data_IF_442581140382
#
_entry.id   IF_442581140382
#
_cell.length_a   1.000
_cell.length_b   1.000
_cell.length_c   1.000
_cell.angle_alpha   90.00
_cell.angle_beta   90.00
_cell.angle_gamma   90.00
#
_symmetry.space_group_name_H-M   'P 1'
#
loop_
_entity.id
_entity.type
_entity.pdbx_description
1 polymer ?
#
# COMPACT_ATOMS: atom_id res chain seq x y z
N UNK A 1 -18.76 16.51 19.28
CA UNK A 1 -17.12 16.28 18.59
C UNK A 1 -16.75 17.85 18.03
N UNK A 2 -17.67 17.85 17.24
CA UNK A 2 -17.13 19.29 16.72
C UNK A 2 -16.88 20.46 17.49
N UNK A 3 -18.23 20.98 18.12
CA UNK A 3 -18.67 22.23 18.71
C UNK A 3 -16.78 22.13 20.24
N UNK A 4 -16.84 20.66 20.36
CA UNK A 4 -15.81 20.91 21.55
C UNK A 4 -14.41 20.69 21.15
N UNK A 5 -14.24 20.08 19.74
CA UNK A 5 -12.96 20.17 19.43
C UNK A 5 -12.70 22.08 19.33
N UNK A 6 -13.47 22.69 18.22
CA UNK A 6 -14.04 24.42 17.91
C UNK A 6 -13.56 24.66 19.05
N UNK A 7 -14.19 24.66 20.32
CA UNK A 7 -14.00 25.77 21.43
C UNK A 7 -12.50 25.38 21.97
N UNK A 8 -12.12 24.13 22.08
CA UNK A 8 -10.57 24.04 22.11
C UNK A 8 -9.47 24.45 21.36
N UNK A 9 -9.85 24.77 20.08
CA UNK A 9 -9.06 25.41 19.06
C UNK A 9 -8.33 23.94 18.88
N UNK A 10 -8.93 22.30 18.45
CA UNK A 10 -8.36 21.65 17.65
C UNK A 10 -8.31 21.17 16.66
N UNK A 11 -8.99 22.10 15.71
CA UNK A 11 -8.98 22.12 14.34
C UNK A 11 -8.35 22.61 13.28
N UNK A 12 -8.28 21.97 12.33
CA UNK A 12 -7.49 23.06 11.32
C UNK A 12 -8.39 24.25 11.00
N UNK A 13 -7.66 25.02 10.79
CA UNK A 13 -8.28 27.07 11.03
C UNK A 13 -7.98 27.39 9.08
N UNK A 14 -9.00 28.23 8.99
CA UNK A 14 -8.64 29.20 7.93
C UNK A 14 -8.65 30.05 7.82
N UNK A 15 -7.52 30.55 7.09
CA UNK A 15 -6.96 32.09 7.68
C UNK A 15 -7.95 33.43 7.10
N UNK A 16 -9.10 32.98 5.45
CA UNK A 16 -9.87 33.42 4.85
C UNK A 16 -10.97 32.21 4.34
N UNK A 17 -12.36 33.41 4.00
CA UNK A 17 -13.02 32.29 3.93
C UNK A 17 -14.05 31.48 4.84
N UNK A 18 -14.94 30.59 4.19
CA UNK A 18 -15.58 29.96 5.34
C UNK A 18 -15.10 28.55 6.15
N UNK A 19 -15.38 28.22 6.89
CA UNK A 19 -14.44 26.94 8.00
C UNK A 19 -15.08 25.97 7.42
N UNK A 20 -14.60 25.25 6.30
CA UNK A 20 -14.92 24.23 5.59
C UNK A 20 -13.82 23.56 4.58
N UNK A 21 -12.85 22.33 4.78
CA UNK A 21 -11.80 21.78 4.41
C UNK A 21 -12.12 20.56 3.51
N UNK A 22 -13.25 19.86 3.69
CA UNK A 22 -13.76 18.89 2.74
C UNK A 22 -15.45 18.85 2.55
N UNK A 23 -16.05 18.50 1.53
CA UNK A 23 -17.20 18.90 1.30
C UNK A 23 -17.84 17.05 1.36
N UNK A 24 -17.47 16.02 0.96
CA UNK A 24 -17.42 14.86 0.77
C UNK A 24 -19.29 14.76 1.91
N UNK A 25 -20.01 14.19 1.65
CA UNK A 25 -21.12 13.86 2.19
C UNK A 25 -21.68 15.14 3.97
N UNK A 26 -20.97 15.92 3.18
CA UNK A 26 -21.56 17.22 4.33
C UNK A 26 -20.21 17.79 4.26
N UNK A 27 -20.56 19.47 5.04
CA UNK A 27 -19.52 20.37 5.11
C UNK A 27 -18.92 20.06 6.46
N UNK A 28 -17.30 19.55 6.41
CA UNK A 28 -16.47 18.56 7.45
C UNK A 28 -15.11 19.68 7.32
N UNK A 29 -14.28 19.64 8.83
CA UNK A 29 -13.45 20.59 9.50
C UNK A 29 -11.96 19.45 9.85
N UNK A 30 -11.02 19.21 9.66
CA UNK A 30 -10.49 18.32 9.77
C UNK A 30 -9.76 18.80 11.31
N UNK A 31 -9.29 17.81 12.09
CA UNK A 31 -8.89 17.88 13.69
C UNK A 31 -7.45 18.09 12.90
N UNK A 32 -6.52 18.99 13.84
CA UNK A 32 -5.21 19.27 13.50
C UNK A 32 -4.18 18.24 13.92
N UNK A 33 -4.02 16.96 13.16
CA UNK A 33 -2.67 16.40 13.46
C UNK A 33 -1.55 16.86 14.40
N UNK A 34 -1.22 18.50 13.57
CA UNK A 34 -0.02 19.10 14.53
C UNK A 34 -0.71 19.71 15.77
N UNK A 35 -1.56 19.74 16.37
CA UNK A 35 -1.55 19.90 17.61
C UNK A 35 -1.52 18.73 18.52
N UNK A 36 -0.85 18.44 19.84
CA UNK A 36 -0.70 17.86 20.49
C UNK A 36 -2.07 17.31 21.30
N UNK A 37 -3.17 18.18 21.88
CA UNK A 37 -4.07 18.20 21.80
C UNK A 37 -5.19 17.42 21.63
N UNK A 38 -5.02 17.93 19.94
CA UNK A 38 -5.94 17.19 19.12
C UNK A 38 -5.78 15.70 18.49
N UNK A 39 -4.66 15.42 18.59
CA UNK A 39 -3.82 14.00 18.85
C UNK A 39 -4.25 13.06 19.87
N UNK A 40 -4.45 13.93 21.12
CA UNK A 40 -4.92 13.23 21.95
C UNK A 40 -6.13 13.24 22.36
N UNK A 41 -7.23 13.81 21.65
CA UNK A 41 -8.64 14.09 21.73
C UNK A 41 -9.10 12.72 20.68
N UNK A 42 -8.47 13.06 19.68
CA UNK A 42 -9.19 11.99 18.50
C UNK A 42 -8.38 10.45 18.57
N UNK A 43 -7.35 10.09 19.24
CA UNK A 43 -7.40 9.00 19.99
C UNK A 43 -8.27 8.59 20.81
N UNK A 44 -8.33 9.36 21.79
CA UNK A 44 -9.47 8.78 23.30
C UNK A 44 -11.05 8.58 22.44
N UNK A 45 -11.00 9.21 21.35
CA UNK A 45 -12.50 8.74 20.65
C UNK A 45 -12.25 7.69 20.28
N UNK A 46 -11.52 7.41 19.38
CA UNK A 46 -10.97 6.07 18.74
C UNK A 46 -10.83 4.81 19.80
N UNK A 47 -10.09 4.91 20.92
CA UNK A 47 -9.98 4.05 21.99
C UNK A 47 -11.16 4.04 22.42
N UNK A 48 -11.62 4.66 22.85
CA UNK A 48 -13.53 4.29 24.07
C UNK A 48 -14.12 3.69 22.82
N UNK A 49 -14.04 4.04 21.45
CA UNK A 49 -14.92 3.36 20.47
C UNK A 49 -15.01 2.02 20.00
N UNK A 50 -13.60 1.97 19.33
CA UNK A 50 -12.89 0.48 18.66
C UNK A 50 -11.75 -0.19 19.88
N UNK A 51 -10.57 0.54 19.93
CA UNK A 51 -9.90 -0.45 20.81
C UNK A 51 -10.09 -0.83 21.92
N UNK A 52 -10.74 -0.16 23.04
CA UNK A 52 -11.54 -1.00 23.90
C UNK A 52 -12.65 -2.10 24.03
N UNK A 53 -13.01 -2.10 22.40
CA UNK A 53 -13.57 -3.07 21.88
C UNK A 53 -13.08 -4.32 21.16
N UNK A 54 -11.57 -4.13 21.33
CA UNK A 54 -10.85 -4.95 20.22
C UNK A 54 -10.25 -4.90 19.31
N UNK A 55 -10.77 -3.88 18.30
CA UNK A 55 -9.85 -3.32 17.18
C UNK A 55 -8.44 -3.12 17.91
N UNK A 56 -7.75 -3.55 16.88
CA UNK A 56 -6.10 -3.14 16.94
C UNK A 56 -5.19 -2.73 15.86
N UNK A 57 -6.13 -2.66 14.73
CA UNK A 57 -5.52 -2.11 13.43
C UNK A 57 -6.67 -0.26 13.26
N UNK A 58 -6.16 0.91 12.97
CA UNK A 58 -6.82 1.47 12.41
C UNK A 58 -6.07 1.59 10.88
N UNK A 59 -7.22 2.36 10.28
CA UNK A 59 -7.55 2.67 8.93
C UNK A 59 -7.01 4.11 9.07
N UNK A 60 -6.30 4.94 8.67
CA UNK A 60 -6.29 5.97 9.16
C UNK A 60 -6.44 7.12 7.40
N UNK A 61 -7.34 7.14 6.89
CA UNK A 61 -7.65 7.11 6.08
C UNK A 61 -7.20 8.91 6.30
N UNK A 62 -7.65 9.47 4.31
CA UNK A 62 -7.75 11.39 4.74
C UNK A 62 -6.36 11.51 4.92
N UNK A 63 -5.09 11.18 4.90
CA UNK A 63 -4.15 11.65 5.39
C UNK A 63 -3.46 13.00 4.92
N UNK A 64 -3.60 13.13 3.89
CA UNK A 64 -2.74 14.30 3.14
C UNK A 64 -2.81 15.60 4.66
N UNK A 65 -4.11 16.20 4.67
CA UNK A 65 -5.52 15.47 4.72
C UNK A 65 -5.78 16.32 3.40
N UNK A 66 -7.23 15.50 2.61
CA UNK A 66 -7.85 15.41 1.36
C UNK A 66 -8.29 17.01 1.56
N UNK A 67 -8.16 17.94 1.36
CA UNK A 67 -8.85 18.89 1.13
C UNK A 67 -9.53 19.20 -0.13
N UNK A 68 -10.68 19.65 -0.49
CA UNK A 68 -11.93 19.62 -1.54
C UNK A 68 -11.56 20.46 -2.46
N UNK A 69 -10.18 21.23 -1.98
CA UNK A 69 -9.58 22.22 -2.76
C UNK A 69 -7.78 22.40 -2.23
N UNK A 70 -7.00 21.69 -2.79
CA UNK A 70 -5.50 21.75 -2.52
C UNK A 70 -4.98 23.36 -2.37
N UNK A 71 -5.47 24.30 -1.94
CA UNK A 71 -5.30 25.73 -1.89
C UNK A 71 -4.77 25.82 0.05
N UNK A 72 -3.11 25.38 -0.50
CA UNK A 72 -2.65 25.42 1.31
C UNK A 72 -2.67 26.91 1.81
N UNK A 73 -2.24 27.80 0.93
CA UNK A 73 -2.31 29.51 1.79
C UNK A 73 -3.48 29.66 2.56
N UNK A 74 -4.28 28.71 1.94
CA UNK A 74 -5.70 29.34 2.70
C UNK A 74 -5.85 28.60 4.50
N UNK A 75 -5.43 27.54 4.19
CA UNK A 75 -4.78 26.62 5.70
C UNK A 75 -3.98 26.79 6.62
N UNK A 76 -4.17 27.06 8.06
CA UNK A 76 -3.05 27.22 9.52
C UNK A 76 -3.18 25.73 9.89
N UNK A 77 -2.60 25.68 10.24
CA UNK A 77 -2.32 24.34 11.80
C UNK A 77 -1.62 24.87 12.85
N UNK A 78 -1.86 24.32 14.04
CA UNK A 78 -1.16 24.69 15.27
C UNK A 78 0.22 25.26 15.31
N UNK A 79 0.98 24.59 14.35
CA UNK A 79 2.46 24.67 14.15
C UNK A 79 2.71 25.93 13.17
N UNK A 80 1.80 26.81 12.50
CA UNK A 80 1.63 27.85 11.47
C UNK A 80 1.02 27.44 10.36
N UNK A 81 0.92 28.09 9.02
CA UNK A 81 0.96 28.20 8.26
C UNK A 81 0.98 26.81 7.28
N UNK A 82 -0.13 26.40 6.78
CA UNK A 82 -0.12 24.91 5.91
C UNK A 82 0.67 25.19 4.89
N UNK A 83 0.94 26.22 4.29
CA UNK A 83 1.61 26.43 3.06
C UNK A 83 3.21 26.20 3.48
N UNK A 84 3.36 26.10 5.07
CA UNK A 84 4.76 25.80 5.22
C UNK A 84 5.01 24.51 6.14
N UNK A 85 4.07 23.61 5.74
CA UNK A 85 4.01 22.70 7.24
C UNK A 85 2.99 21.77 6.95
N UNK A 86 2.23 21.47 5.74
CA UNK A 86 1.32 20.57 5.21
C UNK A 86 1.93 18.70 5.14
N UNK A 87 3.07 19.01 4.44
CA UNK A 87 3.83 17.67 4.33
C UNK A 87 4.21 17.16 6.11
N UNK A 88 3.96 17.46 7.17
CA UNK A 88 4.65 17.44 8.43
C UNK A 88 2.69 16.52 8.90
N UNK A 89 1.97 16.77 8.13
CA UNK A 89 0.56 16.46 9.01
C UNK A 89 0.65 14.84 8.47
N UNK A 90 0.42 14.21 7.62
CA UNK A 90 0.43 12.88 8.03
C UNK A 90 1.32 12.13 8.92
N UNK A 91 2.96 12.25 8.64
CA UNK A 91 3.31 11.85 10.39
C UNK A 91 2.91 12.10 11.71
N UNK A 92 1.96 13.37 11.99
CA UNK A 92 1.26 13.92 13.53
C UNK A 92 0.59 12.92 13.35
N UNK A 93 -0.35 12.34 12.38
CA UNK A 93 -1.55 11.61 12.27
C UNK A 93 -1.08 10.17 12.71
N UNK A 94 -0.35 9.96 12.12
CA UNK A 94 0.38 8.24 12.42
C UNK A 94 0.41 8.05 14.04
N UNK A 95 1.69 9.45 14.40
CA UNK A 95 1.85 9.84 15.80
C UNK A 95 0.56 9.27 16.56
N UNK A 96 -0.36 10.14 16.33
CA UNK A 96 -1.21 10.45 17.36
C UNK A 96 -2.26 8.91 17.74
N UNK A 97 -2.06 8.18 16.65
CA UNK A 97 -2.64 6.66 16.77
C UNK A 97 -1.44 5.58 17.32
N UNK A 98 -0.12 5.56 16.93
CA UNK A 98 0.56 5.29 17.53
C UNK A 98 1.13 5.45 18.86
N UNK A 99 2.01 6.17 19.49
CA UNK A 99 1.67 7.07 20.75
C UNK A 99 0.17 6.53 22.07
N UNK A 100 -0.82 6.52 21.18
CA UNK A 100 -1.89 5.98 21.95
C UNK A 100 -2.56 4.91 22.36
N UNK A 101 -1.86 3.88 21.55
CA UNK A 101 -1.85 2.73 21.29
C UNK A 101 -0.64 1.43 22.42
N UNK A 102 0.18 2.47 21.69
CA UNK A 102 1.33 1.85 22.62
C UNK A 102 0.89 2.51 24.21
N UNK A 103 1.07 3.79 24.89
CA UNK A 103 0.25 4.13 25.96
C UNK A 103 -0.72 3.20 26.29
N UNK A 104 -1.50 2.78 25.44
CA UNK A 104 -2.72 1.46 25.86
C UNK A 104 -2.24 0.17 25.76
N UNK A 105 -0.95 0.10 25.71
CA UNK A 105 -0.33 -1.48 25.94
C UNK A 105 -0.17 -2.28 24.77
N UNK A 106 -0.32 -1.43 23.50
CA UNK A 106 0.16 -2.00 22.36
C UNK A 106 1.90 -2.00 22.32
N UNK A 107 2.46 -3.17 22.06
CA UNK A 107 3.59 -3.26 21.70
C UNK A 107 4.68 -3.49 20.23
N UNK A 108 3.56 -3.68 19.35
CA UNK A 108 3.55 -3.97 17.77
C UNK A 108 2.68 -3.30 17.32
N UNK A 109 2.63 -1.82 16.98
CA UNK A 109 1.59 -0.97 16.46
C UNK A 109 1.81 -1.03 14.85
N UNK A 110 0.48 -1.51 14.20
CA UNK A 110 0.44 -0.80 12.86
C UNK A 110 -0.74 -0.52 11.93
N UNK A 111 -0.39 0.43 11.56
CA UNK A 111 -2.11 1.25 11.20
C UNK A 111 -1.66 1.32 9.77
N UNK A 112 -2.54 1.10 8.72
CA UNK A 112 -2.92 1.28 6.94
C UNK A 112 -2.76 3.12 7.31
N UNK A 113 -2.25 3.66 6.61
CA UNK A 113 -2.31 4.65 6.34
C UNK A 113 -1.82 5.79 4.90
N UNK A 114 -2.74 6.71 4.30
CA UNK A 114 -2.63 6.72 2.58
C UNK A 114 -1.57 7.92 2.31
N UNK A 115 -0.76 8.34 3.93
CA UNK A 115 0.11 9.38 2.87
C UNK A 115 1.53 9.15 4.32
N UNK A 116 2.28 10.06 3.86
CA UNK A 116 3.56 9.43 4.57
C UNK A 116 4.67 10.91 4.69
N UNK A 117 5.35 10.97 5.59
CA UNK A 117 6.19 12.42 5.66
C UNK A 117 7.79 11.63 6.00
N UNK A 118 8.91 12.18 5.98
CA UNK A 118 10.17 11.76 6.54
C UNK A 118 9.78 11.45 8.12
N UNK A 119 10.50 10.04 8.19
CA UNK A 119 10.06 9.51 10.07
C UNK A 119 8.64 8.92 10.44
N UNK A 120 8.00 8.91 9.11
CA UNK A 120 6.22 8.70 9.60
C UNK A 120 6.69 6.39 9.96
N UNK A 121 7.77 6.22 9.10
CA UNK A 121 7.54 4.61 9.58
C UNK A 121 8.03 4.11 11.27
N UNK A 122 8.97 5.44 11.72
CA UNK A 122 8.54 5.55 13.33
C UNK A 122 7.11 5.26 14.21
N UNK A 123 6.18 5.22 13.65
CA UNK A 123 4.81 5.35 13.90
C UNK A 123 3.72 4.52 13.51
N UNK A 124 4.35 3.16 12.85
CA UNK A 124 4.13 2.10 12.65
C UNK A 124 2.51 1.97 11.38
N UNK A 125 3.69 3.00 10.49
CA UNK A 125 2.62 3.22 8.91
C UNK A 125 2.79 2.35 7.80
N UNK A 126 1.99 1.47 8.13
CA UNK A 126 1.98 0.75 6.67
C UNK A 126 1.06 1.85 5.46
N UNK A 127 2.21 2.48 4.34
CA UNK A 127 1.51 3.03 3.71
C UNK A 127 0.69 2.17 2.25
N UNK A 128 -0.23 2.99 1.70
CA UNK A 128 -0.45 2.16 0.82
C UNK A 128 -1.12 3.62 -0.19
N UNK A 129 -1.04 3.44 -1.43
CA UNK A 129 -0.95 4.41 -2.48
C UNK A 129 -2.50 5.07 -2.63
N UNK A 130 -3.12 4.89 -2.32
CA UNK A 130 -4.61 5.81 -2.57
C UNK A 130 -5.56 5.23 -3.66
N UNK A 131 -6.26 6.22 -4.04
CA UNK A 131 -7.34 5.96 -4.62
C UNK A 131 -7.20 5.77 -6.36
N UNK A 132 -6.41 5.13 -6.82
CA UNK A 132 -5.95 4.98 -7.87
C UNK A 132 -6.85 3.96 -9.13
N UNK A 133 -6.78 4.32 -10.20
CA UNK A 133 -7.70 3.60 -11.51
C UNK A 133 -7.15 2.14 -11.37
N UNK A 134 -8.13 1.59 -11.54
CA UNK A 134 -7.83 -0.18 -11.84
C UNK A 134 -7.74 -0.59 -13.58
N UNK A 135 -6.16 -0.64 -13.68
CA UNK A 135 -5.45 -0.08 -14.90
C UNK A 135 -4.26 -0.69 -14.62
N UNK A 136 -3.80 -1.38 -16.38
CA UNK A 136 -2.38 -1.34 -15.76
C UNK A 136 -1.23 -0.63 -16.07
N UNK A 137 -1.78 0.69 -16.30
CA UNK A 137 -1.19 2.05 -16.08
C UNK A 137 -0.77 2.03 -14.99
N UNK A 138 -2.04 2.22 -13.88
CA UNK A 138 -2.07 2.41 -12.21
C UNK A 138 -1.25 1.25 -11.86
N UNK A 139 -1.00 -0.08 -12.36
CA UNK A 139 0.04 -0.93 -11.87
C UNK A 139 1.07 -0.75 -11.97
N UNK A 140 1.82 -0.03 -13.73
CA UNK A 140 2.70 0.47 -13.96
C UNK A 140 3.57 1.08 -12.51
N UNK A 141 2.45 2.33 -12.29
CA UNK A 141 2.31 3.65 -11.93
C UNK A 141 2.97 3.47 -9.88
N UNK A 142 2.04 2.27 -9.68
CA UNK A 142 2.41 1.41 -8.52
C UNK A 142 3.74 0.68 -7.95
N UNK A 143 3.63 0.22 -9.28
CA UNK A 143 5.59 -0.27 -9.52
C UNK A 143 6.22 0.22 -8.90
N UNK A 144 6.71 1.44 -9.64
CA UNK A 144 7.62 2.68 -9.58
C UNK A 144 7.37 3.40 -8.46
N UNK A 145 6.24 3.09 -7.39
CA UNK A 145 6.00 4.28 -6.36
C UNK A 145 6.71 3.29 -5.57
N UNK A 146 6.13 1.78 -5.42
CA UNK A 146 6.49 1.03 -4.13
C UNK A 146 8.53 1.26 -4.09
N UNK A 147 8.51 1.13 -5.01
CA UNK A 147 10.62 0.81 -4.79
C UNK A 147 10.68 1.99 -4.46
N UNK A 148 10.81 3.22 -5.10
CA UNK A 148 10.54 4.64 -4.20
C UNK A 148 10.22 5.16 -2.71
N UNK A 149 9.49 4.59 -2.68
CA UNK A 149 8.82 4.46 -1.18
C UNK A 149 9.27 3.70 -0.07
N UNK A 150 10.16 2.53 -0.79
CA UNK A 150 11.10 1.90 -0.09
C UNK A 150 12.30 2.16 0.36
N UNK A 151 13.04 3.12 -0.86
CA UNK A 151 13.88 3.74 -0.87
C UNK A 151 14.30 5.16 -0.29
N UNK A 152 12.69 5.40 -0.14
CA UNK A 152 12.41 6.50 1.04
C UNK A 152 12.29 6.35 2.62
N UNK A 153 13.02 4.95 3.20
CA UNK A 153 12.50 4.68 3.97
C UNK A 153 11.08 4.15 4.54
N UNK A 154 10.42 3.70 3.82
CA UNK A 154 8.97 3.37 4.05
C UNK A 154 9.43 2.11 4.17
N UNK A 155 9.32 0.78 4.96
CA UNK A 155 9.50 -0.34 4.40
C UNK A 155 8.09 -1.55 4.45
N UNK A 156 7.03 -0.71 4.98
CA UNK A 156 5.61 -1.10 5.19
C UNK A 156 4.86 -0.45 3.99
N UNK A 157 4.44 -1.04 3.33
CA UNK A 157 4.02 -0.26 1.54
C UNK A 157 3.09 -1.48 1.02
N UNK A 158 1.99 -1.12 0.48
CA UNK A 158 0.65 -1.90 -0.26
C UNK A 158 -0.17 -1.17 -1.35
N UNK A 159 -0.79 -1.76 -2.14
CA UNK A 159 -1.63 -1.37 -3.15
C UNK A 159 -3.16 -1.54 -2.68
N UNK A 160 -4.31 -1.32 -3.13
CA UNK A 160 -5.33 -1.87 -3.26
C UNK A 160 -4.97 -3.12 -4.39
N UNK A 161 -5.01 -4.30 -4.55
CA UNK A 161 -5.08 -4.87 -5.58
C UNK A 161 -6.06 -5.15 -6.12
N UNK A 162 -5.83 -4.86 -8.01
CA UNK A 162 -6.45 -4.30 -8.76
C UNK A 162 -6.91 -3.01 -8.94
N UNK A 163 -6.14 -1.86 -7.79
CA UNK A 163 -6.51 -0.68 -7.75
C UNK A 163 -7.87 -0.16 -7.22
N UNK A 164 -8.14 0.77 -6.86
CA UNK A 164 -9.15 1.61 -6.36
C UNK A 164 -10.68 2.12 -7.37
N UNK A 165 -10.55 2.55 -8.53
CA UNK A 165 -11.88 2.99 -8.96
C UNK A 165 -11.79 2.36 -10.75
N UNK A 166 -13.72 2.55 -10.66
CA UNK A 166 -13.57 1.79 -11.74
C UNK A 166 -13.57 0.57 -12.33
N UNK A 167 -12.69 -0.66 -11.43
CA UNK A 167 -12.64 -2.08 -11.83
C UNK A 167 -14.17 -2.65 -11.60
N UNK A 168 -14.62 -3.36 -13.17
CA UNK A 168 -15.72 -4.16 -12.84
C UNK A 168 -15.62 -5.84 -12.75
N UNK A 169 -15.82 -6.34 -12.26
CA UNK A 169 -15.42 -7.77 -11.58
C UNK A 169 -16.31 -8.60 -12.58
N UNK A 170 -16.98 -8.24 -13.86
CA UNK A 170 -17.38 -9.19 -14.98
C UNK A 170 -16.74 -8.70 -16.23
N UNK A 171 -16.13 -8.00 -16.01
CA UNK A 171 -15.35 -6.89 -17.32
C UNK A 171 -13.74 -7.91 -17.48
N UNK A 172 -14.07 -8.87 -18.58
CA UNK A 172 -12.67 -9.70 -18.75
C UNK A 172 -11.11 -8.65 -18.93
N UNK A 173 -11.08 -7.99 -19.63
CA UNK A 173 -9.96 -7.20 -19.25
C UNK A 173 -9.57 -6.72 -18.12
N UNK A 174 -10.71 -6.47 -17.36
CA UNK A 174 -10.40 -6.05 -15.65
C UNK A 174 -9.99 -7.10 -15.07
N UNK A 175 -10.45 -7.97 -15.44
CA UNK A 175 -10.28 -9.40 -14.92
C UNK A 175 -8.70 -9.79 -14.92
N UNK A 176 -8.21 -9.74 -16.32
CA UNK A 176 -6.80 -9.73 -16.66
C UNK A 176 -6.02 -8.70 -15.61
N UNK A 177 -6.58 -7.93 -15.49
CA UNK A 177 -5.60 -6.67 -14.39
C UNK A 177 -5.64 -7.16 -13.17
N UNK A 178 -6.89 -7.31 -12.47
CA UNK A 178 -6.78 -7.80 -11.28
C UNK A 178 -5.52 -9.09 -10.82
N UNK A 179 -5.58 -10.35 -11.83
CA UNK A 179 -5.38 -11.17 -11.59
C UNK A 179 -3.48 -10.80 -11.46
N UNK A 180 -3.28 -9.74 -12.30
CA UNK A 180 -1.36 -9.50 -12.76
C UNK A 180 -1.06 -8.70 -11.61
N UNK A 181 -2.71 -7.97 -11.21
CA UNK A 181 -2.10 -6.96 -9.83
C UNK A 181 -1.85 -8.36 -8.85
N UNK A 182 -3.04 -9.07 -8.44
CA UNK A 182 -2.96 -9.77 -6.98
C UNK A 182 -1.32 -11.13 -7.49
N UNK A 183 -0.66 -11.28 -8.45
CA UNK A 183 0.31 -11.82 -8.73
C UNK A 183 1.68 -10.73 -8.00
N UNK A 184 1.82 -9.59 -8.30
CA UNK A 184 2.42 -8.57 -7.76
C UNK A 184 2.12 -8.63 -6.33
N UNK A 185 1.27 -8.11 -6.31
CA UNK A 185 0.46 -8.21 -4.58
C UNK A 185 0.81 -9.16 -3.34
N UNK A 186 1.13 -10.46 -3.79
CA UNK A 186 1.46 -11.76 -2.94
C UNK A 186 3.41 -11.63 -2.92
N UNK A 187 4.22 -10.75 -3.77
CA UNK A 187 5.49 -10.47 -3.67
C UNK A 187 5.40 -8.57 -3.03
N UNK A 188 4.42 -7.88 -2.30
CA UNK A 188 4.24 -6.85 -1.99
C UNK A 188 4.98 -6.83 -0.77
N UNK A 189 5.05 -5.86 0.61
CA UNK A 189 5.38 -6.07 1.83
C UNK A 189 4.20 -6.83 2.49
N UNK A 190 3.16 -5.72 2.60
CA UNK A 190 1.72 -6.13 2.36
C UNK A 190 0.88 -6.82 1.49
N UNK A 191 0.12 -8.01 1.78
CA UNK A 191 -0.89 -8.44 0.71
C UNK A 191 -2.11 -8.03 1.03
N UNK A 192 -2.60 -7.23 0.31
CA UNK A 192 -4.33 -6.54 0.35
C UNK A 192 -5.05 -6.22 -0.51
N UNK A 193 -6.11 -7.05 0.18
CA UNK A 193 -7.06 -6.59 -1.15
C UNK A 193 -8.31 -5.63 -1.05
N UNK A 194 -8.77 -4.41 -1.97
CA UNK A 194 -9.69 -3.83 -1.55
C UNK A 194 -9.57 -2.84 -3.09
N UNK A 195 -10.44 -1.80 -2.95
CA UNK A 195 -11.40 -1.26 -3.87
C UNK A 195 -12.74 -0.98 -4.23
N UNK A 196 -13.32 0.06 -4.81
CA UNK A 196 -14.55 0.56 -5.11
C UNK A 196 -14.53 -0.44 -6.35
N UNK A 197 -15.44 -1.72 -6.47
CA UNK A 197 -16.26 -2.00 -7.54
C UNK A 197 -17.38 -1.83 -8.52
N UNK A 198 -17.41 -1.00 -9.55
CA UNK A 198 -18.16 -1.06 -10.29
C UNK A 198 -18.90 -2.25 -10.85
N UNK A 199 -20.58 -2.07 -10.96
CA UNK A 199 -21.40 -1.67 -10.59
C UNK A 199 -21.22 -1.26 -8.63
N UNK A 200 -22.06 0.02 -9.00
CA UNK A 200 -22.09 0.67 -7.49
C UNK A 200 -24.16 0.48 -7.19
N UNK A 201 -23.91 0.11 -6.06
CA UNK A 201 -25.22 -0.62 -4.75
C UNK A 201 -25.55 0.67 -4.76
N UNK A 202 -27.25 0.83 -4.69
CA UNK A 202 -27.47 1.98 -3.62
C UNK A 202 -27.08 1.49 -2.18
N UNK A 203 -27.20 3.26 -1.65
CA UNK A 203 -27.12 3.13 -0.13
C UNK A 203 -28.35 2.40 0.11
N UNK A 204 -27.81 1.91 2.36
CA UNK A 204 -28.76 0.84 2.32
C UNK A 204 -29.31 1.91 3.49
N UNK A 205 -28.92 2.66 4.02
CA UNK A 205 -29.59 3.76 4.85
C UNK A 205 -29.42 5.50 4.48
N UNK A 206 -29.96 6.28 5.89
CA UNK A 206 -29.88 7.19 5.65
C UNK A 206 -29.08 7.90 6.11
N UNK A 207 -28.47 7.39 7.11
CA UNK A 207 -27.16 7.88 8.12
C UNK A 207 -26.03 6.53 8.42
N UNK A 208 -24.90 7.70 8.94
CA UNK A 208 -23.33 6.69 8.69
C UNK A 208 -22.81 6.37 7.63
N UNK A 209 -22.12 5.06 7.68
CA UNK A 209 -21.95 4.72 6.36
C UNK A 209 -22.69 3.96 5.50
N UNK A 210 -24.27 3.74 6.21
CA UNK A 210 -24.87 3.10 5.24
C UNK A 210 -25.45 4.38 4.09
N UNK A 211 -25.53 5.67 4.33
CA UNK A 211 -25.80 6.64 3.46
C UNK A 211 -25.04 6.85 1.82
N UNK A 212 -24.00 5.99 2.24
CA UNK A 212 -23.10 6.28 0.56
C UNK A 212 -23.53 5.24 -0.02
N UNK A 213 -22.86 5.00 -0.94
CA UNK A 213 -23.02 3.72 -2.10
C UNK A 213 -22.12 2.47 -1.68
N UNK A 214 -22.24 1.78 -1.80
CA UNK A 214 -21.03 0.90 -1.98
C UNK A 214 -20.70 0.11 -2.89
N UNK A 215 -19.88 -0.29 -3.34
CA UNK A 215 -19.02 -1.27 -4.54
C UNK A 215 -19.83 -2.34 -4.74
N UNK A 216 -19.79 -3.02 -6.11
CA UNK A 216 -19.51 -4.41 -6.45
C UNK A 216 -19.07 -5.45 -5.08
N UNK A 217 -19.48 -6.87 -5.44
CA UNK A 217 -18.20 -7.75 -5.04
C UNK A 217 -16.86 -7.56 -5.07
N UNK A 218 -15.84 -8.01 -4.46
CA UNK A 218 -14.71 -7.92 -4.34
C UNK A 218 -13.85 -8.94 -3.85
N UNK A 219 -14.68 -9.93 -3.28
CA UNK A 219 -13.90 -11.21 -2.81
C UNK A 219 -12.99 -11.85 -4.31
N UNK A 220 -12.43 -12.75 -3.69
CA UNK A 220 -11.50 -13.71 -4.63
C UNK A 220 -12.34 -14.36 -5.76
N UNK A 221 -13.54 -14.94 -4.96
CA UNK A 221 -14.94 -15.87 -5.90
C UNK A 221 -15.60 -15.18 -6.89
N UNK A 222 -15.52 -13.33 -6.82
CA UNK A 222 -16.22 -12.83 -7.46
C UNK A 222 -15.70 -12.25 -9.08
N UNK A 223 -14.47 -12.97 -8.99
CA UNK A 223 -14.04 -12.50 -10.87
C UNK A 223 -14.21 -14.20 -11.85
N UNK A 224 -14.77 -14.79 -11.19
CA UNK A 224 -15.23 -16.25 -12.19
C UNK A 224 -14.16 -17.06 -11.56
N UNK A 225 -14.57 -18.41 -11.81
CA UNK A 225 -13.87 -19.97 -11.16
C UNK A 225 -12.60 -19.92 -11.59
N UNK A 226 -12.30 -19.67 -12.89
CA UNK A 226 -10.77 -19.64 -13.24
C UNK A 226 -9.86 -18.83 -12.82
N UNK A 227 -10.26 -17.60 -12.54
CA UNK A 227 -9.12 -16.74 -11.86
C UNK A 227 -9.19 -16.77 -10.73
N UNK A 228 -10.23 -17.39 -9.89
CA UNK A 228 -10.34 -17.76 -8.38
C UNK A 228 -8.97 -19.06 -8.04
N UNK A 229 -8.88 -20.36 -8.78
CA UNK A 229 -8.35 -21.15 -8.57
C UNK A 229 -6.61 -20.50 -9.16
N UNK A 230 -6.96 -19.46 -9.88
CA UNK A 230 -4.93 -18.72 -9.99
C UNK A 230 -4.74 -17.69 -9.18
N UNK A 231 -5.65 -17.17 -8.31
CA UNK A 231 -5.66 -15.76 -7.20
C UNK A 231 -5.53 -17.08 -5.59
N UNK A 232 -6.37 -18.22 -5.50
CA UNK A 232 -5.95 -19.33 -4.57
C UNK A 232 -4.76 -20.00 -4.73
N UNK A 233 -3.98 -19.89 -5.45
CA UNK A 233 -2.45 -20.69 -5.64
C UNK A 233 -1.90 -19.16 -4.89
N UNK A 234 -1.89 -18.22 -5.48
CA UNK A 234 -1.49 -17.57 -4.99
C UNK A 234 -1.29 -16.97 -3.60
N UNK A 235 -2.79 -16.95 -2.60
CA UNK A 235 -3.06 -16.85 -1.62
C UNK A 235 -2.29 -17.73 -0.78
N UNK A 236 -2.51 -19.19 -1.13
CA UNK A 236 -1.66 -20.24 -0.45
C UNK A 236 0.08 -19.92 -0.24
N UNK A 237 0.38 -20.12 -1.75
CA UNK A 237 2.02 -19.37 -1.78
C UNK A 237 2.24 -17.93 -0.63
N UNK A 238 1.22 -17.45 -0.60
CA UNK A 238 1.90 -15.88 0.37
C UNK A 238 1.70 -16.23 1.78
N UNK A 239 0.77 -18.01 1.92
CA UNK A 239 0.67 -18.40 3.15
C UNK A 239 2.45 -18.78 3.71
N UNK A 240 3.12 -19.79 2.24
CA UNK A 240 4.21 -19.96 2.46
C UNK A 240 5.57 -19.74 2.88
N UNK A 241 5.01 -18.00 2.33
CA UNK A 241 6.17 -17.00 2.20
C UNK A 241 6.20 -16.22 3.62
N UNK A 242 5.25 -16.58 4.66
CA UNK A 242 4.94 -15.62 6.01
C UNK A 242 6.79 -15.58 6.10
N UNK A 243 7.32 -16.94 6.74
CA UNK A 243 8.37 -17.26 7.67
C UNK A 243 9.57 -15.99 6.77
N UNK A 244 9.76 -16.14 5.49
CA UNK A 244 10.68 -14.96 4.78
C UNK A 244 10.26 -13.98 4.96
N UNK A 245 8.55 -13.65 4.66
CA UNK A 245 8.74 -12.07 5.11
C UNK A 245 8.56 -11.66 6.32
N UNK A 246 8.54 -12.38 7.41
CA UNK A 246 8.77 -11.96 8.96
C UNK A 246 10.31 -11.69 9.14
N UNK A 247 11.23 -12.63 8.06
CA UNK A 247 12.70 -12.25 8.56
C UNK A 247 13.15 -10.53 7.81
N UNK A 248 12.02 -10.50 6.75
CA UNK A 248 12.04 -9.30 5.55
C UNK A 248 12.07 -7.90 6.32
N UNK A 249 10.83 -8.07 7.49
CA UNK A 249 10.58 -7.48 8.39
C UNK A 249 11.39 -6.95 9.55
N UNK A 250 11.49 -7.83 9.96
CA UNK A 250 12.55 -8.04 11.05
C UNK A 250 13.96 -7.15 10.77
N UNK A 251 14.45 -7.72 9.41
CA UNK A 251 15.82 -6.64 8.39
C UNK A 251 15.28 -5.37 8.51
N UNK A 252 14.25 -4.94 7.96
CA UNK A 252 13.79 -3.77 7.91
C UNK A 252 13.84 -2.99 9.21
N UNK A 253 13.45 -3.79 10.30
CA UNK A 253 13.26 -3.28 11.83
C UNK A 253 14.87 -2.77 12.37
N UNK A 254 15.66 -3.71 11.76
CA UNK A 254 17.14 -3.72 12.52
C UNK A 254 18.21 -2.48 11.51
N UNK A 255 18.11 -2.61 9.79
CA UNK A 255 18.86 -1.58 9.34
C UNK A 255 17.82 -1.03 8.64
N UNK A 256 16.78 -0.96 8.32
CA UNK A 256 15.99 -0.27 7.75
C UNK A 256 16.10 -0.26 5.80
N UNK A 257 16.58 -1.62 6.11
CA UNK A 257 16.24 -2.44 4.64
C UNK A 257 15.11 -2.57 3.92
N UNK A 258 14.41 -1.87 2.99
CA UNK A 258 13.35 -2.05 2.18
C UNK A 258 12.68 -3.48 1.85
N UNK A 259 11.72 -3.50 1.83
CA UNK A 259 11.28 -5.02 1.75
C UNK A 259 11.32 -5.57 0.32
N UNK A 260 10.50 -4.60 -0.56
CA UNK A 260 10.65 -4.20 -2.37
C UNK A 260 11.92 -3.48 -2.42
N UNK A 261 12.73 -4.26 -2.66
CA UNK A 261 13.84 -3.30 -3.38
C UNK A 261 14.72 -3.87 -4.88
N UNK A 262 14.98 -2.32 -5.06
CA UNK A 262 15.66 -2.03 -6.77
C UNK A 262 16.57 -2.96 -7.04
N UNK A 263 17.51 -3.33 -8.08
CA UNK A 263 18.06 -4.50 -8.87
C UNK A 263 19.42 -3.80 -7.84
N UNK A 264 19.28 -2.72 -8.58
CA UNK A 264 20.82 -1.76 -7.88
C UNK A 264 21.06 -1.77 -6.44
N UNK A 265 19.68 -2.02 -5.37
CA UNK A 265 20.24 -1.97 -4.04
C UNK A 265 20.97 -2.80 -3.76
N UNK A 266 20.77 -4.03 -4.04
CA UNK A 266 21.52 -5.37 -3.61
C UNK A 266 22.43 -5.85 -5.03
N UNK A 267 22.47 -5.47 -6.35
CA UNK A 267 23.86 -5.54 -6.75
C UNK A 267 24.15 -3.97 -7.54
N UNK A 268 24.88 -2.92 -7.01
CA UNK A 268 24.65 -1.97 -6.95
C UNK A 268 26.09 -1.88 -7.90
N UNK A 269 27.05 -2.97 -8.08
CA UNK A 269 28.22 -2.88 -8.84
C UNK A 269 27.64 -3.81 -10.11
N UNK A 270 26.73 -3.74 -10.65
CA UNK A 270 26.37 -5.10 -11.67
C UNK A 270 25.33 -3.45 -12.45
N UNK A 271 26.46 -2.90 -13.07
CA UNK A 271 25.88 -1.45 -14.31
C UNK A 271 24.19 -1.68 -14.92
N UNK A 272 23.84 -2.73 -15.63
CA UNK A 272 22.59 -3.13 -16.17
C UNK A 272 21.33 -2.99 -14.94
N UNK A 273 21.49 -3.56 -13.54
CA UNK A 273 20.84 -3.47 -12.50
C UNK A 273 20.42 -2.32 -12.25
N UNK A 274 21.12 -0.65 -12.51
CA UNK A 274 20.93 0.89 -12.37
C UNK A 274 19.51 0.97 -13.65
N UNK A 275 19.63 0.27 -14.56
CA UNK A 275 18.61 0.34 -15.76
C UNK A 275 17.37 -0.26 -15.76
N UNK A 276 17.40 -1.32 -14.94
CA UNK A 276 16.28 -1.94 -15.23
C UNK A 276 15.00 -1.24 -14.18
N UNK A 277 14.06 -1.14 -14.62
CA UNK A 277 12.67 -0.35 -13.95
C UNK A 277 11.32 -1.17 -14.15
N UNK A 278 11.71 -2.54 -14.56
CA UNK A 278 10.31 -3.69 -14.47
C UNK A 278 10.73 -4.25 -13.85
N UNK A 279 11.32 -4.55 -13.11
CA UNK A 279 11.61 -6.02 -12.14
C UNK A 279 12.25 -5.16 -11.19
N UNK A 280 11.74 -6.60 -9.87
CA UNK A 280 12.88 -5.89 -8.16
C UNK A 280 12.74 -7.07 -7.51
N UNK A 281 13.66 -7.13 -6.53
CA UNK A 281 13.88 -8.22 -5.27
C UNK A 281 13.04 -8.03 -4.52
N UNK A 282 12.80 -9.04 -3.87
CA UNK A 282 11.26 -9.07 -2.32
C UNK A 282 12.49 -9.61 -1.76
N UNK A 283 12.70 -8.95 -1.20
CA UNK A 283 13.74 -9.30 0.36
C UNK A 283 15.62 -9.10 -0.66
N UNK A 284 16.36 -10.22 -0.26
CA UNK A 284 17.44 -10.17 -1.08
C UNK A 284 17.37 -11.51 -1.64
N UNK A 285 16.16 -12.47 -2.31
CA UNK A 285 16.35 -14.18 -2.00
C UNK A 285 15.37 -14.17 -3.59
N UNK A 286 14.10 -13.68 -3.45
CA UNK A 286 13.50 -13.93 -4.68
C UNK A 286 13.77 -12.59 -5.95
N UNK A 287 13.74 -13.08 -6.91
CA UNK A 287 13.91 -11.73 -8.19
C UNK A 287 12.03 -11.81 -8.86
N UNK A 288 11.49 -11.19 -8.73
CA UNK A 288 9.98 -10.79 -9.42
C UNK A 288 9.83 -9.84 -10.83
N UNK A 289 9.11 -10.42 -12.02
CA UNK A 289 9.24 -9.52 -12.91
C UNK A 289 7.90 -9.51 -13.30
N UNK A 290 6.81 -8.34 -12.95
CA UNK A 290 5.65 -8.50 -13.04
C UNK A 290 5.31 -8.52 -14.58
N UNK A 291 3.80 -9.00 -14.84
CA UNK A 291 2.97 -8.84 -15.85
C UNK A 291 2.83 -7.29 -15.97
N UNK A 292 3.00 -6.63 -16.22
CA UNK A 292 2.69 -4.73 -16.36
C UNK A 292 1.96 -4.12 -17.71
N UNK A 293 1.51 -4.80 -18.73
CA UNK A 293 0.92 -4.91 -20.09
C UNK A 293 -0.08 -5.86 -20.39
N UNK A 294 -1.39 -5.45 -20.89
CA UNK A 294 -2.27 -6.19 -21.26
C UNK A 294 -1.99 -7.07 -22.49
N UNK A 295 -2.95 -8.34 -22.21
CA UNK A 295 -2.66 -9.61 -23.42
C UNK A 295 -0.97 -9.92 -23.51
N UNK A 296 -0.24 -9.98 -22.64
CA UNK A 296 0.92 -10.43 -22.59
C UNK A 296 0.60 -11.22 -21.65
N UNK A 297 1.80 -12.68 -22.22
CA UNK A 297 1.89 -14.09 -22.38
C UNK A 297 3.63 -14.44 -22.05
N UNK A 298 4.09 -13.58 -22.45
CA UNK A 298 5.84 -13.56 -22.11
C UNK A 298 6.13 -12.23 -22.01
N UNK A 299 8.02 -12.40 -21.51
CA UNK A 299 8.65 -11.30 -21.60
C UNK A 299 9.70 -11.49 -21.14
N UNK A 300 10.83 -10.73 -21.21
CA UNK A 300 12.13 -10.64 -21.04
C UNK A 300 12.58 -10.33 -19.81
N UNK A 301 13.42 -10.93 -19.49
CA UNK A 301 13.64 -10.77 -17.56
C UNK A 301 15.48 -10.23 -17.75
N UNK A 302 15.77 -9.86 -17.34
CA UNK A 302 17.57 -9.43 -16.59
C UNK A 302 17.59 -10.29 -15.57
N UNK A 303 18.46 -11.08 -15.31
CA UNK A 303 19.17 -12.27 -14.23
C UNK A 303 20.56 -11.42 -13.70
N UNK A 304 20.25 -10.59 -12.18
CA UNK A 304 21.72 -10.03 -11.92
C UNK A 304 22.52 -11.20 -11.76
N UNK A 305 23.85 -10.42 -12.60
CA UNK A 305 25.23 -11.33 -12.26
C UNK A 305 26.04 -11.59 -10.88
N UNK A 306 26.44 -12.49 -10.55
CA UNK A 306 27.28 -12.54 -9.25
C UNK A 306 26.68 -13.57 -8.51
N UNK A 307 25.23 -14.57 -9.06
CA UNK A 307 24.77 -15.90 -8.66
C UNK A 307 23.90 -16.19 -9.50
N UNK A 308 23.20 -17.92 -9.45
CA UNK A 308 22.75 -18.47 -10.24
C UNK A 308 20.85 -18.20 -9.92
N UNK A 309 20.27 -17.96 -10.86
CA UNK A 309 18.64 -18.25 -10.90
C UNK A 309 17.96 -19.55 -11.17
N UNK A 310 16.98 -20.41 -10.35
CA UNK A 310 16.38 -20.95 -10.29
C UNK A 310 15.20 -20.20 -10.68
N UNK A 311 14.31 -20.60 -11.83
CA UNK A 311 12.60 -20.20 -12.26
C UNK A 311 12.13 -21.29 -11.38
N UNK A 312 11.09 -20.08 -10.43
CA UNK A 312 10.64 -20.89 -9.60
C UNK A 312 9.53 -21.99 -10.19
N UNK A 313 8.89 -21.64 -11.59
CA UNK A 313 7.84 -22.51 -11.87
C UNK A 313 8.15 -23.44 -12.87
N UNK A 314 9.22 -23.29 -13.58
CA UNK A 314 9.74 -24.43 -14.63
C UNK A 314 10.85 -25.23 -13.69
N UNK A 315 11.79 -24.81 -12.63
CA UNK A 315 13.07 -24.99 -11.62
C UNK A 315 14.26 -25.05 -12.53
N UNK A 316 14.41 -24.36 -13.76
CA UNK A 316 15.43 -24.05 -15.01
C UNK A 316 16.19 -23.17 -14.00
N UNK A 317 17.73 -23.70 -13.88
CA UNK A 317 18.38 -22.80 -13.45
C UNK A 317 19.66 -21.72 -14.51
N UNK A 318 19.64 -20.55 -14.21
CA UNK A 318 20.49 -19.63 -15.16
C UNK A 318 21.59 -19.29 -14.87
N UNK A 319 22.25 -18.83 -15.36
CA UNK A 319 23.53 -18.04 -15.02
C UNK A 319 22.86 -16.55 -15.21
N UNK A 320 23.37 -15.77 -13.97
CA UNK A 320 23.08 -14.09 -13.77
C UNK A 320 24.07 -13.41 -14.54
N UNK A 321 24.03 -12.47 -15.30
CA UNK A 321 24.37 -11.16 -16.09
C UNK A 321 24.01 -11.81 -17.72
N UNK A 322 22.72 -12.55 -17.39
CA UNK A 322 21.66 -12.96 -18.84
C UNK A 322 20.20 -12.03 -18.84
N UNK A 323 20.17 -11.85 -20.14
CA UNK A 323 18.32 -11.53 -20.41
C UNK A 323 18.01 -12.71 -21.27
N UNK A 324 16.83 -13.16 -20.99
CA UNK A 324 16.56 -14.21 -21.12
C UNK A 324 14.95 -14.06 -21.40
N UNK A 325 14.03 -14.63 -22.50
CA UNK A 325 12.81 -14.75 -22.47
C UNK A 325 12.32 -15.80 -21.98
N UNK A 326 10.95 -15.14 -21.22
CA UNK A 326 10.10 -16.15 -20.17
C UNK A 326 8.52 -16.59 -20.40
N UNK A 327 7.95 -17.67 -20.62
CA UNK A 327 6.66 -17.95 -20.53
C UNK A 327 5.70 -17.62 -19.22
N UNK A 328 5.17 -16.36 -19.35
CA UNK A 328 4.42 -16.11 -18.36
C UNK A 328 2.55 -15.69 -18.67
N UNK A 329 2.25 -16.82 -19.05
CA UNK A 329 0.58 -17.05 -18.85
C UNK A 329 -0.08 -16.85 -18.14
N UNK A 330 -1.48 -16.54 -17.78
CA UNK A 330 -2.46 -15.59 -16.88
C UNK A 330 -1.55 -16.21 -15.56
N UNK A 331 -1.60 -17.32 -15.19
CA UNK A 331 -1.45 -17.98 -14.09
C UNK A 331 -0.40 -18.07 -13.22
N UNK A 332 0.45 -17.37 -14.22
CA UNK A 332 2.20 -17.68 -14.36
C UNK A 332 2.75 -15.75 -14.27
N UNK A 333 3.28 -15.95 -13.02
CA UNK A 333 3.94 -14.71 -12.71
C UNK A 333 5.64 -14.86 -13.00
N UNK A 334 6.35 -14.59 -13.72
CA UNK A 334 7.98 -14.78 -13.54
C UNK A 334 8.54 -14.17 -11.84
N UNK A 335 9.05 -15.51 -11.63
CA UNK A 335 9.98 -15.44 -10.35
C UNK A 335 11.51 -16.32 -10.39
N UNK A 336 12.28 -16.04 -9.67
CA UNK A 336 13.54 -16.93 -10.06
C UNK A 336 13.85 -16.54 -8.23
N UNK A 337 14.12 -17.50 -8.21
CA UNK A 337 14.86 -17.85 -6.56
C UNK A 337 16.31 -17.76 -6.56
N UNK A 338 17.25 -16.83 -5.99
CA UNK A 338 18.47 -16.66 -5.56
C UNK A 338 19.31 -18.39 -5.05
N UNK A 339 20.35 -18.43 -6.15
CA UNK A 339 21.12 -19.31 -5.50
C UNK A 339 21.51 -19.48 -4.04
N UNK A 340 21.26 -19.92 -3.19
CA UNK A 340 21.58 -19.98 -1.39
C UNK A 340 20.31 -19.28 -0.91
N UNK A 341 19.69 -18.83 -1.10
CA UNK A 341 18.51 -18.25 -1.03
C UNK A 341 17.43 -18.85 0.55
N UNK A 342 16.80 -18.28 1.29
CA UNK A 342 16.67 -18.78 2.41
C UNK A 342 14.87 -19.67 2.16
N UNK A 343 14.74 -18.88 1.15
CA UNK A 343 13.02 -19.96 0.77
C UNK A 343 13.14 -20.62 -0.44
N UNK A 344 12.55 -21.81 -0.85
CA UNK A 344 12.30 -22.71 -2.16
C UNK A 344 11.19 -22.84 -2.30
N UNK A 345 10.35 -22.38 -3.21
CA UNK A 345 8.75 -22.57 -3.58
C UNK A 345 9.38 -22.77 -5.15
N UNK A 346 7.61 -23.64 -5.41
CA UNK A 346 7.41 -24.33 -6.55
C UNK A 346 6.16 -22.93 -7.13
N UNK A 347 6.36 -22.17 -8.49
CA UNK A 347 4.81 -21.59 -8.36
C UNK A 347 4.22 -22.04 -9.69
#
# INVERSE_FOLDING_TARGET
>A
NFDEMNKKNLLVKNDIGITTHMEFMGNTVFFDATNPEARKFIWEKAKKNYYEKGVKLFWLDEAEPEYSGYNFPLYRYHIGPALQNSNIYPRYFSKAFYDGMTEAGEDKVINLVRCAWAGSQKYGTLLWSGDVDSTFRGLREQFAAGLNVGLAGIPWWTTDIGGFLRGNPDDPDFQECFVRWFQYGVFSPVFRLHGERIPHRKPIGTKGGGAFFSGADNEVWSYGEENYEIVKKYMLLREELKPYITSLMEEAHEKGSPVIRTLFYEFPEDKKAWDIDDEYLFGSDILVAPIMYEKTDKRSVYLPEGCRWTNSHTREVFEGGTTIEVDAPLDIIPVFIREGAKVDFTL
#
